data_IF_454118534321
#
_entry.id   IF_454118534321
#
_cell.length_a   1.000
_cell.length_b   1.000
_cell.length_c   1.000
_cell.angle_alpha   90.00
_cell.angle_beta   90.00
_cell.angle_gamma   90.00
#
_symmetry.space_group_name_H-M   'P 1'
#
loop_
_entity.id
_entity.type
_entity.pdbx_description
1 polymer ?
#
# COMPACT_ATOMS: atom_id res chain seq x y z
N UNK A 1 14.12 21.04 13.28
CA UNK A 1 14.09 20.62 11.63
C UNK A 1 13.41 19.64 11.61
N UNK A 2 12.63 19.16 10.17
CA UNK A 2 12.00 18.57 9.49
C UNK A 2 12.04 17.27 9.40
N UNK A 3 12.01 15.92 10.03
CA UNK A 3 12.48 14.53 10.21
C UNK A 3 11.81 13.89 9.42
N UNK A 4 12.09 13.91 7.90
CA UNK A 4 11.75 12.80 6.97
C UNK A 4 12.23 11.29 7.12
N UNK A 5 11.30 10.28 7.74
CA UNK A 5 11.23 8.61 7.78
C UNK A 5 11.44 8.05 6.81
N UNK A 6 12.27 6.27 6.53
CA UNK A 6 11.97 6.10 5.20
C UNK A 6 11.62 4.36 5.94
N UNK A 7 10.75 3.62 6.13
CA UNK A 7 10.24 2.03 6.27
C UNK A 7 10.65 1.12 5.19
N UNK A 8 11.22 0.34 5.50
CA UNK A 8 10.86 -0.87 4.06
C UNK A 8 11.45 -2.31 4.21
N UNK A 9 10.57 -2.99 3.83
CA UNK A 9 10.72 -4.46 4.04
C UNK A 9 10.26 -5.38 2.73
N UNK A 10 11.14 -6.71 2.82
CA UNK A 10 10.62 -7.18 1.35
C UNK A 10 10.60 -8.31 1.86
N UNK A 11 9.70 -8.96 0.85
CA UNK A 11 8.67 -10.30 0.89
C UNK A 11 8.79 -11.04 -0.13
N UNK A 12 8.65 -12.52 0.26
CA UNK A 12 8.65 -13.59 -0.86
C UNK A 12 7.00 -13.99 -1.04
N UNK A 13 6.93 -13.67 -2.45
CA UNK A 13 5.56 -14.22 -2.96
C UNK A 13 5.76 -15.56 -3.72
N UNK A 14 4.78 -16.17 -3.38
CA UNK A 14 4.42 -17.45 -3.67
C UNK A 14 3.31 -17.48 -5.07
N UNK A 15 2.51 -16.01 -5.50
CA UNK A 15 2.37 -15.99 -6.64
C UNK A 15 2.81 -15.51 -8.14
N UNK A 16 2.51 -15.49 -9.03
CA UNK A 16 3.59 -14.82 -10.12
C UNK A 16 3.16 -13.44 -9.86
N UNK A 17 4.31 -12.91 -10.32
CA UNK A 17 4.62 -11.29 -10.09
C UNK A 17 3.94 -10.50 -10.90
N UNK A 18 3.21 -11.37 -12.27
CA UNK A 18 2.92 -10.53 -13.34
C UNK A 18 1.13 -10.51 -12.46
N UNK A 19 0.58 -11.45 -11.59
CA UNK A 19 -0.62 -11.22 -11.34
C UNK A 19 -0.73 -10.43 -10.18
N UNK A 20 0.39 -10.55 -9.18
CA UNK A 20 0.40 -9.85 -8.23
C UNK A 20 0.66 -7.93 -8.57
N UNK A 21 1.53 -7.70 -9.46
CA UNK A 21 1.60 -6.43 -9.90
C UNK A 21 0.21 -6.29 -10.80
N UNK A 22 -0.44 -6.79 -11.44
CA UNK A 22 -1.80 -6.52 -11.79
C UNK A 22 -3.02 -5.69 -10.51
N UNK A 23 -2.75 -6.80 -9.46
CA UNK A 23 -3.45 -6.91 -8.54
C UNK A 23 -3.59 -5.73 -7.98
N UNK A 24 -2.19 -5.16 -7.47
CA UNK A 24 -2.14 -3.88 -6.84
C UNK A 24 -2.44 -2.66 -7.61
N UNK A 25 -2.73 -2.85 -9.17
CA UNK A 25 -2.82 -1.62 -9.63
C UNK A 25 -3.87 -1.11 -10.49
N UNK A 26 -4.79 -2.37 -10.60
CA UNK A 26 -6.51 -2.87 -11.01
C UNK A 26 -7.29 -3.24 -10.08
N UNK A 27 -7.22 -4.14 -8.97
CA UNK A 27 -7.91 -4.77 -8.44
C UNK A 27 -7.72 -4.21 -6.85
N UNK A 28 -7.21 -3.99 -6.25
CA UNK A 28 -6.66 -3.63 -4.88
C UNK A 28 -7.75 -2.97 -4.24
N UNK A 29 -9.25 -2.55 -5.12
CA UNK A 29 -10.36 -2.54 -4.40
C UNK A 29 -11.08 -3.15 -3.87
N UNK A 30 -10.73 -4.86 -4.12
CA UNK A 30 -10.63 -5.81 -3.69
C UNK A 30 -10.62 -6.75 -2.44
N UNK A 31 -9.34 -5.68 -1.94
CA UNK A 31 -8.24 -5.78 -0.57
C UNK A 31 -9.37 -6.33 0.66
N UNK A 32 -10.57 -5.79 0.97
CA UNK A 32 -11.36 -6.00 1.63
C UNK A 32 -12.02 -7.34 2.21
N UNK A 33 -11.74 -7.97 0.65
CA UNK A 33 -11.68 -9.67 0.51
C UNK A 33 -10.62 -10.57 1.07
N UNK A 34 -9.46 -9.79 0.83
CA UNK A 34 -8.50 -10.36 1.38
C UNK A 34 -7.79 -10.08 2.65
N UNK A 35 -7.99 -8.96 3.40
CA UNK A 35 -7.88 -8.50 4.50
C UNK A 35 -8.74 -7.67 5.12
N UNK A 36 -9.10 -8.61 6.48
CA UNK A 36 -10.18 -8.63 7.44
C UNK A 36 -10.49 -7.34 8.04
N UNK A 37 -9.34 -6.51 8.23
CA UNK A 37 -9.07 -4.71 8.52
C UNK A 37 -9.38 -4.01 7.75
N UNK A 38 -9.49 -3.88 6.35
CA UNK A 38 -10.18 -3.14 5.46
C UNK A 38 -11.27 -3.44 5.16
N UNK A 39 -11.97 -1.89 5.52
CA UNK A 39 -13.76 -2.17 5.25
C UNK A 39 -14.38 -2.15 4.38
N UNK A 40 -13.74 -1.32 3.36
CA UNK A 40 -14.06 -0.88 2.21
C UNK A 40 -13.39 0.27 1.41
N UNK A 41 -13.51 0.50 0.25
CA UNK A 41 -13.03 1.34 -0.73
C UNK A 41 -14.24 2.14 -1.41
N UNK A 42 -13.92 3.85 -1.13
CA UNK A 42 -14.76 4.48 -1.68
C UNK A 42 -14.23 5.42 -3.07
N UNK A 43 -14.80 5.17 -4.56
CA UNK A 43 -14.27 6.44 -5.35
C UNK A 43 -14.64 7.60 -4.63
N UNK A 44 -14.11 9.00 -5.36
CA UNK A 44 -14.37 10.18 -5.39
C UNK A 44 -14.71 10.59 -6.73
N UNK A 45 -15.73 11.23 -6.97
CA UNK A 45 -16.72 10.78 -8.81
C UNK A 45 -15.43 11.38 -9.47
N UNK A 46 -15.71 10.98 -11.31
CA UNK A 46 -14.77 11.14 -12.01
C UNK A 46 -13.67 9.99 -12.06
N UNK A 47 -13.73 9.40 -11.12
CA UNK A 47 -11.97 8.76 -11.27
C UNK A 47 -11.84 7.45 -11.19
N UNK A 48 -12.47 6.67 -11.96
CA UNK A 48 -12.02 5.05 -12.25
C UNK A 48 -10.63 4.77 -12.26
N UNK A 49 -9.95 4.07 -11.66
CA UNK A 49 -9.14 3.56 -11.25
C UNK A 49 -7.25 3.50 -12.12
N UNK A 50 -7.41 4.99 -12.21
CA UNK A 50 -6.43 5.19 -13.38
C UNK A 50 -5.22 6.24 -12.84
N UNK A 51 -4.13 6.31 -13.29
CA UNK A 51 -3.22 7.18 -12.88
C UNK A 51 -3.38 7.99 -12.29
N UNK A 52 -3.34 9.00 -11.31
CA UNK A 52 -3.57 9.79 -10.57
C UNK A 52 -4.72 10.06 -10.13
N UNK A 53 -5.78 9.08 -9.92
CA UNK A 53 -6.96 8.73 -9.69
C UNK A 53 -7.20 8.76 -7.89
N UNK A 54 -7.96 9.57 -7.07
CA UNK A 54 -8.08 10.08 -5.94
C UNK A 54 -8.81 8.41 -5.24
N UNK A 55 -8.33 8.15 -4.52
CA UNK A 55 -9.64 6.75 -3.75
C UNK A 55 -9.66 7.12 -1.95
N UNK A 56 -10.51 6.72 -1.01
CA UNK A 56 -10.46 6.55 0.27
C UNK A 56 -10.46 5.52 0.36
N UNK A 57 -10.02 4.71 1.40
CA UNK A 57 -10.40 3.33 2.10
C UNK A 57 -10.19 3.56 3.51
N UNK A 58 -11.07 3.05 4.18
CA UNK A 58 -11.34 2.66 5.97
C UNK A 58 -10.69 1.49 6.24
N UNK A 59 -10.22 1.43 7.29
CA UNK A 59 -9.61 0.58 7.94
C UNK A 59 -9.68 0.60 8.98
N UNK A 60 -9.94 -0.48 10.46
CA UNK A 60 -9.10 -0.51 11.67
C UNK A 60 -7.90 -0.60 12.03
N UNK A 61 -7.32 -0.29 12.59
CA UNK A 61 -5.86 -0.29 13.33
C UNK A 61 -5.54 -0.12 14.58
N UNK A 62 -5.83 -0.75 15.72
CA UNK A 62 -5.58 -0.91 17.12
C UNK A 62 -7.04 -0.40 17.58
N UNK A 63 -8.13 -1.20 17.10
CA UNK A 63 -9.55 -0.94 17.59
C UNK A 63 -9.77 0.46 17.44
N UNK A 64 -9.07 1.77 16.30
CA UNK A 64 -9.55 2.59 15.81
C UNK A 64 -9.83 2.57 14.37
N UNK A 65 -10.60 3.30 13.57
CA UNK A 65 -11.33 3.12 12.28
C UNK A 65 -10.68 4.55 11.53
N UNK A 66 -9.80 4.25 10.71
CA UNK A 66 -9.07 5.11 10.16
C UNK A 66 -9.53 5.25 9.15
N UNK A 67 -9.17 6.63 8.01
CA UNK A 67 -9.62 7.10 6.65
C UNK A 67 -8.07 7.03 6.00
N UNK A 68 -7.77 6.64 5.01
CA UNK A 68 -6.39 7.19 4.29
C UNK A 68 -7.33 7.72 2.42
N UNK A 69 -7.30 8.85 2.40
CA UNK A 69 -7.68 9.13 1.24
C UNK A 69 -6.18 9.54 0.42
N UNK A 70 -5.98 8.63 -0.54
CA UNK A 70 -4.85 8.61 -1.57
C UNK A 70 -4.84 8.72 -2.87
N UNK A 71 -4.20 9.54 -3.60
CA UNK A 71 -3.86 9.71 -4.77
C UNK A 71 -2.88 8.72 -5.32
N UNK A 72 -3.11 7.66 -6.42
CA UNK A 72 -2.89 6.52 -6.95
C UNK A 72 -1.51 6.77 -7.73
N UNK A 73 -0.22 6.37 -7.95
CA UNK A 73 0.72 6.64 -9.27
C UNK A 73 0.99 5.68 -9.60
N UNK A 74 1.32 4.77 -10.99
CA UNK A 74 1.74 3.10 -11.55
C UNK A 74 3.14 4.22 -11.96
N UNK A 75 4.18 3.34 -11.92
CA UNK A 75 5.39 3.05 -12.83
C UNK A 75 5.46 1.12 -13.32
N UNK A 76 5.06 1.72 -14.38
CA UNK A 76 4.95 0.34 -15.25
C UNK A 76 5.94 0.07 -15.40
N UNK A 77 7.05 0.49 -15.52
CA UNK A 77 8.24 0.43 -16.36
C UNK A 77 9.11 -0.36 -15.34
N UNK A 78 8.76 -0.11 -13.87
CA UNK A 78 9.24 -0.19 -12.51
C UNK A 78 8.65 -1.55 -11.66
N UNK A 79 7.49 -1.84 -12.37
CA UNK A 79 6.48 -2.35 -11.51
C UNK A 79 6.39 -2.28 -10.31
N UNK A 80 5.95 -0.85 -10.47
CA UNK A 80 5.81 -0.04 -9.05
C UNK A 80 4.83 0.97 -8.89
N UNK A 81 4.37 0.81 -7.67
CA UNK A 81 2.84 1.00 -6.94
C UNK A 81 2.92 2.45 -6.12
N UNK A 82 2.40 3.47 -6.22
CA UNK A 82 2.59 4.67 -5.02
C UNK A 82 0.94 4.77 -4.50
N UNK A 83 1.28 5.39 -3.46
CA UNK A 83 -0.28 5.53 -2.80
C UNK A 83 0.37 7.02 -1.61
N UNK A 84 -0.02 8.26 -2.45
CA UNK A 84 0.49 9.50 -1.51
C UNK A 84 -0.73 9.92 -0.81
N UNK A 85 -0.63 10.35 0.06
CA UNK A 85 -1.61 10.94 1.09
C UNK A 85 -2.08 11.85 0.84
N UNK A 86 -3.14 12.75 0.54
CA UNK A 86 -4.06 13.61 -0.34
C UNK A 86 -4.93 14.21 0.82
N UNK A 87 -5.55 13.25 1.90
CA UNK A 87 -6.37 14.06 2.88
C UNK A 87 -6.56 12.82 3.86
N UNK A 88 -7.16 12.74 4.52
CA UNK A 88 -7.74 11.69 6.09
C UNK A 88 -7.12 12.33 7.22
N UNK A 89 -6.65 10.41 8.07
CA UNK A 89 -6.29 10.79 9.15
C UNK A 89 -4.88 11.04 9.33
N UNK A 90 -4.25 10.14 7.95
CA UNK A 90 -2.52 10.37 7.71
C UNK A 90 -1.79 11.71 7.49
N UNK A 91 -2.64 12.73 7.41
CA UNK A 91 -2.14 14.23 6.91
C UNK A 91 -2.46 15.13 8.35
N UNK A 92 -3.17 14.68 8.99
CA UNK A 92 -3.68 15.14 10.38
C UNK A 92 -2.69 14.66 11.26
N UNK A 93 -1.80 13.32 11.30
CA UNK A 93 -0.75 13.44 11.83
C UNK A 93 0.48 13.25 11.36
N UNK A 94 0.53 13.21 9.94
CA UNK A 94 2.08 13.78 9.27
C UNK A 94 2.02 15.02 8.38
N UNK A 95 2.79 15.54 8.17
CA UNK A 95 2.93 16.37 6.99
C UNK A 95 2.88 15.57 5.12
N UNK A 96 3.37 14.74 5.70
CA UNK A 96 3.68 13.90 4.05
C UNK A 96 3.19 12.43 4.31
N UNK A 97 2.97 11.77 3.52
CA UNK A 97 2.64 10.03 3.90
C UNK A 97 2.44 9.39 2.22
N UNK A 98 3.47 8.72 2.19
CA UNK A 98 3.36 7.66 1.31
C UNK A 98 4.14 6.84 1.30
N UNK A 99 3.15 5.19 1.02
CA UNK A 99 3.16 3.76 0.84
C UNK A 99 3.66 3.72 -1.26
N UNK A 100 4.67 2.49 -0.89
CA UNK A 100 5.15 2.40 -2.20
C UNK A 100 5.81 0.87 -2.37
N UNK A 101 4.88 0.19 -3.46
CA UNK A 101 5.01 -1.26 -3.22
C UNK A 101 5.99 -1.55 -4.51
N UNK A 102 6.71 -2.17 -4.77
CA UNK A 102 7.33 -2.63 -5.64
C UNK A 102 7.75 -4.02 -5.92
N UNK A 103 7.08 -4.76 -7.28
CA UNK A 103 7.58 -6.43 -7.71
C UNK A 103 8.80 -6.16 -8.25
N UNK A 104 9.57 -7.11 -7.71
CA UNK A 104 10.98 -7.16 -7.81
C UNK A 104 11.37 -8.57 -8.56
N UNK A 105 11.26 -9.29 -9.56
CA UNK A 105 11.77 -10.39 -9.99
C UNK A 105 13.10 -10.53 -9.62
N UNK A 106 13.36 -11.86 -9.19
CA UNK A 106 14.44 -12.30 -8.35
C UNK A 106 15.30 -12.60 -9.37
N UNK A 107 15.22 -13.48 -10.43
CA UNK A 107 15.83 -14.03 -11.82
C UNK A 107 14.86 -13.76 -12.84
N UNK A 108 15.64 -13.53 -14.42
CA UNK A 108 14.68 -14.22 -15.43
C UNK A 108 14.01 -15.61 -15.37
N UNK A 109 15.02 -16.59 -14.70
CA UNK A 109 15.07 -17.69 -15.37
C UNK A 109 14.18 -18.98 -13.78
N UNK A 110 13.43 -18.06 -12.96
CA UNK A 110 12.59 -18.23 -11.79
C UNK A 110 11.67 -17.77 -11.38
N UNK A 111 10.29 -18.67 -11.15
CA UNK A 111 9.20 -17.60 -10.97
C UNK A 111 9.21 -16.98 -9.35
N UNK A 112 10.83 -17.01 -8.98
CA UNK A 112 10.70 -16.06 -7.29
C UNK A 112 10.79 -14.75 -7.54
N UNK A 113 10.35 -13.82 -6.84
CA UNK A 113 9.49 -12.33 -6.86
C UNK A 113 9.54 -12.36 -5.83
N UNK A 114 10.08 -11.07 -5.09
CA UNK A 114 10.04 -10.33 -3.84
C UNK A 114 9.16 -9.31 -4.25
N UNK A 115 8.21 -8.63 -3.29
CA UNK A 115 7.36 -7.50 -3.36
C UNK A 115 8.01 -6.42 -2.29
N UNK A 116 8.91 -5.60 -2.39
CA UNK A 116 9.07 -4.74 -1.73
C UNK A 116 8.32 -3.59 -1.01
N UNK A 117 7.67 -3.44 0.33
CA UNK A 117 7.23 -2.62 1.08
C UNK A 117 7.79 -1.36 1.25
N UNK A 118 7.49 -0.14 0.53
CA UNK A 118 8.34 1.11 1.43
C UNK A 118 7.21 2.16 2.13
N UNK A 119 6.87 2.48 3.41
CA UNK A 119 6.38 3.62 3.77
C UNK A 119 7.60 4.86 3.99
N UNK A 120 6.84 5.80 3.94
CA UNK A 120 7.75 7.38 3.42
C UNK A 120 6.90 8.20 3.82
N UNK A 121 7.28 8.76 5.28
CA UNK A 121 6.47 10.07 6.06
C UNK A 121 7.43 10.40 6.39
N UNK A 122 6.64 12.09 6.97
CA UNK A 122 7.23 13.48 7.47
C UNK A 122 6.53 13.70 8.54
N UNK A 123 7.07 14.11 9.53
CA UNK A 123 6.84 14.33 11.15
C UNK A 123 6.55 15.78 11.36
N UNK A 124 5.54 16.23 11.92
CA UNK A 124 5.82 17.81 12.09
C UNK A 124 6.80 18.07 13.04
N UNK A 125 6.98 17.33 13.95
CA UNK A 125 8.19 17.53 14.83
C UNK A 125 9.03 16.06 15.45
N UNK A 126 9.98 16.06 15.78
CA UNK A 126 10.96 14.88 15.73
C UNK A 126 10.56 14.16 16.70
N UNK A 127 9.81 14.63 18.04
CA UNK A 127 9.23 13.77 19.24
C UNK A 127 7.92 12.94 18.91
N UNK A 128 7.40 13.28 17.97
CA UNK A 128 5.93 12.72 16.95
C UNK A 128 6.04 11.26 17.00
N UNK A 129 5.16 10.38 17.36
CA UNK A 129 4.88 8.74 17.23
C UNK A 129 5.65 7.88 15.84
N UNK A 130 6.31 7.41 16.02
CA UNK A 130 6.67 6.26 14.96
C UNK A 130 5.53 5.26 14.65
N UNK A 131 5.96 5.30 13.40
CA UNK A 131 4.16 4.74 12.18
C UNK A 131 5.01 3.05 12.61
N UNK A 132 5.23 2.17 13.18
CA UNK A 132 5.57 0.86 13.09
C UNK A 132 4.28 0.13 13.22
N UNK A 133 3.05 0.14 13.93
CA UNK A 133 1.46 -0.50 13.84
C UNK A 133 1.18 -0.45 12.19
N UNK A 134 1.69 0.79 11.55
CA UNK A 134 0.99 1.23 10.23
C UNK A 134 1.76 0.09 9.16
N UNK A 135 3.06 0.05 9.54
CA UNK A 135 4.18 -0.47 8.42
C UNK A 135 3.59 -2.14 8.98
N UNK A 136 3.48 -2.67 9.58
CA UNK A 136 3.63 -3.88 10.25
C UNK A 136 1.81 -4.22 9.72
N UNK A 137 0.84 -3.14 9.41
CA UNK A 137 -0.42 -3.56 8.53
C UNK A 137 -0.44 -3.52 7.40
N UNK A 138 0.48 -2.30 7.12
CA UNK A 138 1.28 -2.60 5.27
C UNK A 138 1.41 -3.88 5.04
N UNK A 139 2.32 -4.34 5.63
CA UNK A 139 3.37 -5.71 5.74
C UNK A 139 2.36 -7.17 5.62
N UNK A 140 1.63 -6.78 6.50
CA UNK A 140 0.38 -7.98 6.46
C UNK A 140 -0.54 -7.92 5.48
N UNK A 141 -1.16 -6.74 5.31
CA UNK A 141 -2.28 -6.55 3.68
C UNK A 141 -1.21 -7.29 2.33
N UNK A 142 -0.20 -7.11 2.37
CA UNK A 142 0.98 -7.43 1.12
C UNK A 142 0.88 -8.97 1.30
N UNK A 143 0.75 -9.28 2.68
CA UNK A 143 1.06 -10.89 2.84
C UNK A 143 -0.31 -11.77 2.45
N UNK A 144 -1.18 -10.70 2.59
CA UNK A 144 -2.96 -11.39 2.70
C UNK A 144 -2.85 -11.35 1.07
N UNK A 145 -2.57 -10.38 0.12
CA UNK A 145 -2.71 -10.25 -1.16
C UNK A 145 -2.20 -11.03 -1.97
N UNK A 146 -0.61 -11.75 -1.33
CA UNK A 146 -0.41 -13.02 -2.38
C UNK A 146 -1.18 -14.15 -1.73
N UNK A 147 -0.84 -14.50 -0.64
CA UNK A 147 -1.92 -15.57 -0.67
C UNK A 147 -3.11 -15.80 -1.07
N UNK A 148 -4.17 -15.31 -1.56
CA UNK A 148 -5.89 -15.02 -2.38
C UNK A 148 -5.05 -14.84 -3.43
N UNK A 149 -4.25 -14.12 -3.84
CA UNK A 149 -3.79 -14.62 -5.48
C UNK A 149 -3.02 -16.16 -5.70
N UNK A 150 -1.98 -16.61 -5.15
CA UNK A 150 -1.77 -18.13 -4.60
C UNK A 150 -2.90 -18.99 -4.87
N UNK A 151 -3.90 -18.69 -3.82
CA UNK A 151 -5.02 -19.85 -4.11
C UNK A 151 -5.92 -19.19 -5.38
N UNK A 152 -5.59 -18.40 -6.01
CA UNK A 152 -6.87 -18.35 -7.15
C UNK A 152 -8.31 -17.58 -6.76
N UNK A 153 -8.31 -16.71 -5.38
CA UNK A 153 -10.01 -16.47 -4.47
C UNK A 153 -9.65 -14.62 -4.85
#
# INVERSE_FOLDING_TARGET
MCVRVKLSAEIEIESSPESYFKCLKEELHHLPNAASRVHGFEFHEDEFNTQGSVKSWTYTLVGKDETFKERFEIDEANCSVSMIAVGGHMLERFKSYKIICKVIRVSTDKPAATVKGTLVYEKHQESDTEVFKEFEFMITMLKDLDKNLFLGK
#
